data_IF_625494603877
#
_entry.id   IF_625494603877
#
_cell.length_a   1.000
_cell.length_b   1.000
_cell.length_c   1.000
_cell.angle_alpha   90.00
_cell.angle_beta   90.00
_cell.angle_gamma   90.00
#
_symmetry.space_group_name_H-M   'P 1'
#
loop_
_entity.id
_entity.type
_entity.pdbx_description
1 polymer ?
#
# COMPACT_ATOMS: atom_id res chain seq x y z
N UNK A 1 7.20 7.46 7.56
CA UNK A 1 7.00 6.11 7.00
C UNK A 1 5.61 5.48 6.91
N UNK A 2 5.23 4.87 5.66
CA UNK A 2 4.14 4.05 5.33
C UNK A 2 4.11 2.83 6.27
N UNK A 3 3.36 2.66 7.64
CA UNK A 3 3.60 1.99 8.87
C UNK A 3 2.47 0.60 8.46
N UNK A 4 1.61 0.34 7.28
CA UNK A 4 0.87 -0.55 6.29
C UNK A 4 1.47 -1.85 6.46
N UNK A 5 2.90 -1.88 6.45
CA UNK A 5 4.15 -2.97 6.43
C UNK A 5 5.09 -3.26 7.64
N UNK A 6 4.75 -2.34 8.80
CA UNK A 6 5.21 -2.77 9.53
C UNK A 6 5.08 -3.92 10.85
N UNK A 7 5.67 -4.64 11.44
CA UNK A 7 5.55 -5.74 11.83
C UNK A 7 5.85 -6.38 13.15
N UNK A 8 5.83 -5.00 14.24
CA UNK A 8 5.49 -4.59 15.36
C UNK A 8 4.23 -5.18 16.47
N UNK A 9 4.35 -5.95 16.89
CA UNK A 9 3.00 -6.56 18.07
C UNK A 9 1.81 -7.22 17.37
N UNK A 10 0.75 -7.07 17.74
CA UNK A 10 -0.09 -8.31 17.30
C UNK A 10 -1.37 -8.32 16.44
N UNK A 11 -1.57 -8.69 15.63
CA UNK A 11 -2.42 -8.03 14.54
C UNK A 11 -3.82 -7.29 15.10
N UNK A 12 -4.17 -7.80 16.10
CA UNK A 12 -5.30 -7.49 17.13
C UNK A 12 -5.54 -6.24 18.01
N UNK A 13 -3.99 -5.62 18.14
CA UNK A 13 -3.57 -4.34 19.13
C UNK A 13 -2.65 -3.54 17.67
N UNK A 14 -2.30 -3.79 16.52
CA UNK A 14 -1.66 -2.73 15.58
C UNK A 14 -1.83 -3.86 14.12
N UNK A 15 -3.21 -3.35 13.65
CA UNK A 15 -3.26 -4.33 12.63
C UNK A 15 -2.13 -3.54 11.41
N UNK A 16 -1.41 -4.43 10.75
CA UNK A 16 -1.06 -4.29 9.70
C UNK A 16 -1.03 -5.88 8.86
N UNK A 17 -0.04 -5.25 7.49
CA UNK A 17 -0.85 -6.55 6.48
C UNK A 17 0.59 -7.58 6.79
N UNK A 18 1.81 -7.28 7.58
CA UNK A 18 3.02 -8.66 8.19
C UNK A 18 2.17 -9.31 9.03
N UNK A 19 1.18 -8.27 10.20
CA UNK A 19 1.04 -9.12 11.65
C UNK A 19 -0.45 -9.69 11.55
N UNK A 20 -1.15 -9.30 10.38
CA UNK A 20 -2.12 -9.78 10.16
C UNK A 20 -1.95 -11.52 9.28
N UNK A 21 -0.61 -11.28 8.47
CA UNK A 21 -0.14 -12.38 7.65
C UNK A 21 0.55 -13.37 8.46
N UNK A 22 1.35 -12.64 9.98
CA UNK A 22 2.05 -13.37 10.37
C UNK A 22 0.78 -14.86 11.20
N UNK A 23 -0.79 -14.16 11.25
CA UNK A 23 -1.41 -15.20 12.32
C UNK A 23 -1.95 -16.51 11.50
N UNK A 24 -1.42 -16.14 10.23
CA UNK A 24 -1.61 -17.33 8.90
C UNK A 24 -0.19 -18.16 9.04
N UNK A 25 0.58 -17.64 8.83
CA UNK A 25 2.12 -18.03 8.33
C UNK A 25 3.16 -17.37 9.63
N UNK A 26 3.39 -18.36 10.71
CA UNK A 26 4.32 -18.06 11.73
C UNK A 26 6.19 -17.84 11.32
N UNK A 27 6.63 -18.23 9.86
CA UNK A 27 7.39 -18.06 9.24
C UNK A 27 7.69 -17.01 8.37
N UNK A 28 6.63 -15.88 7.82
CA UNK A 28 7.11 -14.97 7.99
C UNK A 28 8.53 -13.71 7.72
N UNK A 29 9.20 -14.04 6.69
CA UNK A 29 10.05 -12.98 7.02
C UNK A 29 10.24 -11.33 6.53
N UNK A 30 10.52 -10.28 6.71
CA UNK A 30 10.51 -9.23 5.75
C UNK A 30 9.45 -7.63 6.23
N UNK A 31 9.32 -7.78 7.05
CA UNK A 31 8.15 -7.03 8.11
C UNK A 31 9.13 -6.44 8.98
N UNK A 32 9.09 -4.79 8.84
CA UNK A 32 9.65 -4.08 9.21
C UNK A 32 9.77 -3.85 10.63
N UNK A 33 10.68 -4.23 11.98
CA UNK A 33 10.55 -3.91 13.21
C UNK A 33 10.39 -2.79 13.70
N UNK A 34 10.78 -1.86 15.01
CA UNK A 34 10.48 -0.77 15.59
C UNK A 34 10.86 0.23 15.13
N UNK A 35 11.74 1.24 15.59
CA UNK A 35 11.83 2.44 14.19
C UNK A 35 13.22 2.54 13.99
N UNK A 36 13.11 3.40 12.39
CA UNK A 36 14.40 3.36 11.54
C UNK A 36 13.89 3.82 10.07
N UNK A 37 15.46 4.02 9.49
CA UNK A 37 14.91 4.03 7.82
C UNK A 37 15.28 3.19 7.17
N UNK A 38 15.46 2.82 6.06
CA UNK A 38 16.08 1.68 4.85
C UNK A 38 17.52 0.56 5.09
N UNK A 39 18.15 1.79 5.80
CA UNK A 39 19.29 1.56 6.29
C UNK A 39 19.73 0.55 7.55
N UNK A 40 18.83 0.92 8.69
CA UNK A 40 18.58 0.07 9.53
C UNK A 40 18.35 -1.41 9.72
N UNK A 41 18.87 -2.51 10.64
CA UNK A 41 18.63 -3.54 10.67
C UNK A 41 17.22 -3.87 10.66
N UNK A 42 16.42 -2.94 11.39
CA UNK A 42 15.09 -2.56 12.18
C UNK A 42 13.99 -3.06 10.49
N UNK A 43 14.60 -2.21 9.77
CA UNK A 43 14.19 -2.36 8.35
C UNK A 43 13.59 -3.54 7.78
N UNK A 44 14.22 -4.57 8.06
CA UNK A 44 14.04 -6.03 7.07
C UNK A 44 14.05 -5.61 5.59
N UNK A 45 13.08 -5.99 4.89
CA UNK A 45 12.79 -5.55 3.27
C UNK A 45 11.77 -4.46 3.29
N UNK A 46 11.95 -3.84 3.93
CA UNK A 46 11.21 -2.53 4.17
C UNK A 46 12.10 -1.33 3.48
N UNK A 47 12.24 -0.90 2.55
CA UNK A 47 13.00 0.07 1.68
C UNK A 47 12.38 1.39 1.10
N UNK A 48 11.38 1.31 1.77
CA UNK A 48 10.67 2.73 1.93
C UNK A 48 11.51 4.19 2.80
N UNK A 49 11.64 5.10 2.14
CA UNK A 49 12.18 6.19 2.56
C UNK A 49 11.57 7.46 2.84
N UNK A 50 11.51 7.58 4.17
CA UNK A 50 11.00 9.39 4.19
C UNK A 50 11.40 10.45 3.30
N UNK A 51 10.70 11.49 2.66
CA UNK A 51 10.72 12.22 1.64
C UNK A 51 11.10 11.77 0.45
N UNK A 52 10.86 10.29 0.19
CA UNK A 52 11.14 9.61 -1.55
C UNK A 52 10.14 10.25 -2.38
N UNK A 53 10.36 10.25 -3.36
CA UNK A 53 9.62 10.31 -4.08
C UNK A 53 9.44 9.62 -5.58
N UNK A 54 8.72 9.42 -6.53
CA UNK A 54 8.66 8.38 -7.32
C UNK A 54 9.90 8.33 -8.40
N UNK A 55 10.81 8.96 -8.57
CA UNK A 55 12.20 8.86 -9.03
C UNK A 55 13.29 7.47 -8.53
N UNK A 56 12.73 7.54 -6.94
CA UNK A 56 13.65 7.03 -6.26
C UNK A 56 12.70 5.00 -6.63
N UNK A 57 12.06 4.96 -6.90
CA UNK A 57 11.20 3.61 -7.15
C UNK A 57 12.12 2.82 -7.80
N UNK A 58 12.52 2.69 -9.16
CA UNK A 58 13.46 1.73 -9.79
C UNK A 58 14.96 1.39 -8.70
N UNK A 59 15.06 2.50 -8.02
CA UNK A 59 16.84 2.61 -7.20
C UNK A 59 15.91 1.17 -5.45
N UNK A 60 14.48 1.74 -5.36
CA UNK A 60 13.75 0.75 -4.00
C UNK A 60 14.13 -0.44 -4.33
N UNK A 61 13.41 -0.82 -5.94
CA UNK A 61 12.85 -2.28 -6.54
C UNK A 61 14.66 -2.85 -6.51
N UNK A 62 15.51 -2.41 -7.28
CA UNK A 62 16.77 -2.87 -6.80
C UNK A 62 17.61 -2.84 -5.63
N UNK A 63 17.14 -2.42 -4.37
CA UNK A 63 17.47 -2.60 -3.61
C UNK A 63 16.63 -3.92 -2.61
N UNK A 64 15.73 -3.92 -2.58
CA UNK A 64 14.42 -4.94 -2.15
C UNK A 64 15.15 -6.04 -3.22
N UNK A 65 15.11 -6.29 -4.13
CA UNK A 65 15.74 -7.35 -5.23
C UNK A 65 16.79 -7.80 -4.14
N UNK A 66 17.93 -7.27 -4.43
CA UNK A 66 19.55 -7.45 -3.81
C UNK A 66 19.70 -7.38 -2.61
N UNK A 67 18.59 -7.10 -1.62
CA UNK A 67 18.49 -7.65 -0.08
C UNK A 67 17.77 -9.18 -0.03
N UNK A 68 16.87 -9.53 -0.56
CA UNK A 68 16.35 -10.63 -0.93
C UNK A 68 17.29 -11.82 -0.83
N UNK A 69 18.29 -11.29 -2.32
CA UNK A 69 18.83 -12.31 -2.68
C UNK A 69 19.83 -12.52 -1.77
N UNK A 70 20.49 -11.68 -0.85
CA UNK A 70 21.32 -11.96 -0.01
C UNK A 70 20.99 -12.44 1.38
N UNK A 71 19.84 -12.80 1.78
CA UNK A 71 19.11 -12.60 3.12
C UNK A 71 19.42 -14.01 3.07
N UNK A 72 19.89 -15.05 4.25
CA UNK A 72 20.13 -16.54 3.83
C UNK A 72 18.76 -17.22 4.83
N UNK A 73 18.12 -16.01 5.43
CA UNK A 73 16.52 -16.80 5.47
C UNK A 73 15.87 -17.06 4.20
N UNK A 74 16.45 -16.51 3.44
CA UNK A 74 15.50 -16.48 1.66
C UNK A 74 16.36 -17.74 1.14
N UNK A 75 15.49 -18.73 0.55
CA UNK A 75 16.15 -19.56 -0.63
C UNK A 75 15.09 -18.96 -1.90
N UNK A 76 15.97 -17.84 -2.35
CA UNK A 76 15.13 -16.90 -3.62
C UNK A 76 14.90 -18.28 -4.44
N UNK A 77 15.47 -19.24 -4.50
CA UNK A 77 15.27 -19.85 -6.16
C UNK A 77 14.08 -20.82 -5.64
N UNK A 78 14.03 -21.50 -4.63
CA UNK A 78 13.30 -22.79 -4.12
C UNK A 78 12.06 -22.40 -2.75
N UNK A 79 12.43 -21.32 -1.96
CA UNK A 79 11.80 -20.90 -0.50
C UNK A 79 9.71 -21.04 -0.70
N UNK A 80 9.09 -21.85 -0.29
CA UNK A 80 7.82 -22.02 -0.76
C UNK A 80 6.66 -21.68 0.64
N UNK A 81 5.84 -21.36 0.11
CA UNK A 81 3.93 -21.34 0.27
C UNK A 81 3.99 -19.87 1.59
N UNK A 82 3.46 -19.24 1.09
CA UNK A 82 2.23 -18.54 2.02
C UNK A 82 0.84 -19.08 1.84
N UNK A 83 0.59 -20.77 2.88
CA UNK A 83 -1.25 -21.23 2.63
C UNK A 83 -1.70 -20.49 3.85
N UNK A 84 -2.96 -20.11 3.65
CA UNK A 84 -3.82 -19.29 4.62
C UNK A 84 -4.15 -20.81 5.40
N UNK A 85 -3.52 -20.85 6.58
CA UNK A 85 -4.12 -22.54 7.42
C UNK A 85 -5.66 -22.77 7.32
N UNK A 86 -6.19 -24.09 7.31
CA UNK A 86 -7.56 -24.12 7.42
C UNK A 86 -7.97 -24.25 8.91
N UNK A 87 -8.80 -23.28 9.64
CA UNK A 87 -8.97 -23.65 11.28
C UNK A 87 -10.33 -24.53 11.47
N UNK A 88 -9.77 -25.78 11.38
CA UNK A 88 -10.24 -27.25 12.15
C UNK A 88 -11.51 -27.86 11.11
N UNK A 89 -10.58 -28.69 10.72
CA UNK A 89 -11.61 -30.40 11.30
C UNK A 89 -10.37 -31.59 10.35
N UNK A 90 -9.99 -32.02 10.76
CA UNK A 90 -8.79 -33.66 10.00
C UNK A 90 -9.57 -34.18 9.06
N UNK A 91 -8.80 -34.43 7.94
CA UNK A 91 -8.99 -35.48 7.38
C UNK A 91 -7.78 -35.54 6.15
N UNK A 92 -7.02 -36.84 6.17
CA UNK A 92 -6.31 -37.62 5.24
C UNK A 92 -6.47 -37.47 3.70
N UNK A 93 -5.82 -37.36 2.71
CA UNK A 93 -5.81 -37.38 1.89
C UNK A 93 -6.39 -36.22 0.60
N UNK A 94 -5.21 -35.22 0.38
CA UNK A 94 -5.62 -34.10 -0.64
C UNK A 94 -4.96 -34.43 -2.10
N UNK A 95 -5.16 -34.78 -2.76
CA UNK A 95 -4.45 -35.36 -4.18
C UNK A 95 -3.58 -33.85 -4.22
N UNK A 96 -2.15 -34.29 -4.73
CA UNK A 96 -1.57 -32.62 -4.90
C UNK A 96 -1.03 -32.22 -6.08
N UNK A 97 -2.40 -31.82 -7.10
CA UNK A 97 -1.92 -31.18 -8.39
C UNK A 97 -2.65 -29.43 -8.47
N UNK A 98 -2.27 -28.89 -8.94
CA UNK A 98 -2.56 -27.21 -8.22
C UNK A 98 -2.56 -26.80 -7.53
N UNK A 99 -1.81 -26.14 -6.42
CA UNK A 99 -1.35 -24.67 -5.94
C UNK A 99 -0.44 -23.88 -6.39
N UNK A 100 -1.29 -22.73 -6.84
CA UNK A 100 -0.62 -21.55 -7.30
C UNK A 100 -0.38 -20.80 -5.79
N UNK A 101 0.87 -21.07 -5.95
CA UNK A 101 1.76 -20.63 -4.25
C UNK A 101 2.27 -19.57 -4.59
N UNK A 102 1.88 -18.75 -3.39
CA UNK A 102 1.87 -17.06 -3.74
C UNK A 102 3.35 -17.54 -2.44
N UNK A 103 4.55 -16.36 -2.81
CA UNK A 103 5.69 -17.01 -1.90
C UNK A 103 6.26 -15.40 -1.14
N UNK A 104 6.63 -14.14 -2.17
CA UNK A 104 6.43 -13.00 -1.63
C UNK A 104 5.29 -12.14 -2.16
N UNK A 105 5.34 -11.02 -1.16
CA UNK A 105 4.12 -9.78 -1.29
C UNK A 105 4.86 -9.02 -1.08
N UNK A 106 5.03 -8.05 -2.10
CA UNK A 106 5.56 -6.45 -2.20
C UNK A 106 4.51 -5.40 -2.25
N UNK A 107 4.28 -4.64 -1.47
CA UNK A 107 3.49 -3.44 -1.51
C UNK A 107 4.25 -2.33 -1.95
N UNK A 108 3.43 -1.63 -3.32
CA UNK A 108 4.26 -0.47 -3.73
C UNK A 108 3.03 0.58 -3.57
N UNK A 109 3.56 1.78 -2.76
CA UNK A 109 2.71 3.03 -2.89
C UNK A 109 3.70 3.97 -2.30
N UNK A 110 3.65 5.32 -3.53
CA UNK A 110 4.65 6.17 -3.41
C UNK A 110 3.56 7.44 -4.09
N UNK A 111 4.22 8.29 -3.99
CA UNK A 111 3.36 9.98 -4.71
C UNK A 111 3.25 11.15 -4.09
N UNK A 112 2.70 10.79 -2.61
CA UNK A 112 2.40 12.00 -1.74
C UNK A 112 3.41 12.81 -1.52
N UNK A 113 4.62 12.92 -1.63
CA UNK A 113 5.78 13.58 -1.34
C UNK A 113 6.01 14.58 -3.09
N UNK A 114 5.78 13.58 -3.69
CA UNK A 114 5.60 14.32 -5.31
C UNK A 114 4.37 15.20 -5.61
N UNK A 115 3.53 15.00 -5.25
CA UNK A 115 1.88 16.46 -4.60
C UNK A 115 2.67 17.20 -3.90
N UNK A 116 3.28 16.69 -3.24
CA UNK A 116 3.44 17.93 -1.76
C UNK A 116 4.35 18.43 -1.67
N UNK A 117 5.31 18.44 -2.46
CA UNK A 117 6.64 19.10 -2.96
C UNK A 117 6.69 19.32 -4.42
N UNK A 118 7.00 18.81 -5.28
CA UNK A 118 7.00 19.58 -6.84
C UNK A 118 5.56 20.19 -7.67
N UNK A 119 4.49 19.25 -7.57
CA UNK A 119 3.45 19.94 -7.58
C UNK A 119 3.37 21.57 -6.96
N UNK A 120 3.42 21.85 -5.86
CA UNK A 120 3.90 23.24 -5.00
C UNK A 120 4.55 23.62 -5.48
N UNK A 121 5.77 23.42 -5.88
CA UNK A 121 6.49 24.35 -6.14
C UNK A 121 6.64 24.86 -7.52
N UNK A 122 5.63 24.34 -8.37
CA UNK A 122 5.20 24.39 -9.74
C UNK A 122 6.32 24.49 -10.82
N UNK A 123 7.41 23.42 -10.21
CA UNK A 123 7.90 23.23 -11.60
C UNK A 123 7.59 21.67 -12.32
N UNK A 124 6.87 22.83 -13.35
CA UNK A 124 6.06 21.71 -14.17
C UNK A 124 7.05 21.11 -15.33
N UNK A 125 7.65 20.01 -15.03
CA UNK A 125 9.30 19.71 -15.74
C UNK A 125 7.63 17.73 -15.62
N UNK A 126 8.07 17.23 -16.57
CA UNK A 126 7.59 16.37 -17.74
C UNK A 126 7.82 15.06 -16.61
N UNK A 127 9.00 15.14 -15.43
CA UNK A 127 8.91 13.60 -14.51
C UNK A 127 7.89 13.70 -13.43
N UNK A 128 7.49 15.10 -13.19
CA UNK A 128 6.63 14.93 -11.83
C UNK A 128 5.09 15.18 -12.55
N UNK A 129 4.91 15.13 -13.99
CA UNK A 129 2.95 14.66 -14.43
C UNK A 129 2.52 13.41 -14.08
N UNK A 130 1.33 13.20 -14.25
CA UNK A 130 0.67 11.50 -13.82
C UNK A 130 1.52 10.73 -14.82
N UNK A 131 2.04 11.50 -16.32
CA UNK A 131 2.87 9.90 -16.76
C UNK A 131 4.05 10.28 -16.17
N UNK A 132 4.52 11.12 -15.94
CA UNK A 132 6.02 10.32 -15.44
C UNK A 132 6.24 9.85 -14.06
N UNK A 133 5.30 10.23 -13.02
CA UNK A 133 4.99 9.14 -12.11
C UNK A 133 4.67 7.62 -12.39
N UNK A 134 3.77 7.34 -13.24
CA UNK A 134 3.69 6.02 -13.77
C UNK A 134 4.92 5.55 -14.48
N UNK A 135 5.44 5.68 -15.26
CA UNK A 135 6.65 5.53 -15.89
C UNK A 135 8.15 5.57 -14.65
N UNK A 136 7.95 5.86 -13.88
CA UNK A 136 9.22 5.47 -13.03
C UNK A 136 8.50 4.41 -11.90
N UNK A 137 7.12 3.99 -11.60
CA UNK A 137 6.64 3.04 -10.87
C UNK A 137 6.54 1.99 -11.73
N UNK A 138 5.82 2.01 -13.24
CA UNK A 138 6.35 0.92 -14.55
C UNK A 138 8.03 0.35 -14.08
N UNK A 139 8.97 1.37 -14.23
CA UNK A 139 10.19 0.77 -14.12
C UNK A 139 10.98 0.16 -12.98
N UNK A 140 10.13 0.76 -11.82
CA UNK A 140 10.57 -0.53 -10.82
C UNK A 140 9.50 -1.93 -10.69
N UNK A 141 8.48 -1.83 -11.53
CA UNK A 141 7.46 -3.29 -12.03
C UNK A 141 8.26 -4.01 -12.05
N UNK A 142 9.05 -3.43 -13.84
CA UNK A 142 9.73 -4.15 -14.65
C UNK A 142 11.11 -4.93 -13.82
N UNK A 143 11.34 -4.14 -13.06
CA UNK A 143 12.75 -4.52 -12.58
C UNK A 143 12.02 -5.96 -11.53
N UNK A 144 11.31 -5.53 -10.65
CA UNK A 144 10.55 -6.96 -10.12
C UNK A 144 10.11 -7.96 -10.66
N UNK A 145 9.31 -7.33 -11.96
CA UNK A 145 8.91 -8.63 -12.86
C UNK A 145 9.99 -9.36 -13.21
N UNK A 146 11.03 -8.93 -13.58
CA UNK A 146 12.37 -9.66 -14.71
C UNK A 146 13.08 -10.63 -13.25
N UNK A 147 12.79 -10.00 -11.81
CA UNK A 147 13.82 -10.88 -11.02
C UNK A 147 12.97 -11.38 -9.96
N UNK A 148 11.86 -11.16 -9.64
CA UNK A 148 11.27 -11.63 -8.35
C UNK A 148 10.08 -12.56 -8.90
N UNK A 149 10.67 -13.89 -8.56
CA UNK A 149 9.47 -15.16 -9.40
C UNK A 149 8.40 -15.33 -8.26
N UNK A 150 7.51 -15.89 -8.36
CA UNK A 150 6.71 -16.32 -7.67
C UNK A 150 5.65 -15.38 -6.47
N UNK A 151 5.78 -13.81 -6.69
CA UNK A 151 5.59 -12.58 -6.16
C UNK A 151 4.30 -11.94 -6.82
N UNK A 152 3.63 -11.94 -5.86
CA UNK A 152 2.03 -10.63 -5.59
C UNK A 152 2.68 -9.18 -5.81
N UNK A 153 2.41 -8.51 -6.24
CA UNK A 153 2.72 -7.19 -5.69
C UNK A 153 1.31 -6.16 -5.94
N UNK A 154 1.21 -5.93 -4.48
CA UNK A 154 0.11 -4.94 -3.95
C UNK A 154 0.72 -3.56 -4.98
N UNK A 155 -0.09 -3.15 -5.60
CA UNK A 155 0.15 -1.56 -6.11
C UNK A 155 -1.45 -1.15 -5.53
N UNK A 156 -0.57 0.27 -4.87
CA UNK A 156 -1.80 1.15 -4.13
C UNK A 156 -1.66 2.14 -4.53
N UNK A 157 -2.61 3.37 -4.95
CA UNK A 157 -2.31 4.25 -5.63
C UNK A 157 -2.07 5.15 -5.15
N UNK A 158 -1.51 6.45 -5.15
CA UNK A 158 -1.19 7.90 -3.71
C UNK A 158 -2.46 8.20 -3.39
N UNK A 159 -2.57 8.19 -1.96
CA UNK A 159 -3.68 8.68 -1.23
C UNK A 159 -3.96 10.36 -1.49
N UNK A 160 -5.34 10.87 -1.51
CA UNK A 160 -5.33 11.97 -2.14
C UNK A 160 -5.01 12.90 -0.82
N UNK A 161 -3.91 13.57 -1.14
CA UNK A 161 -3.53 14.57 -0.07
C UNK A 161 -4.29 15.86 0.11
N UNK A 162 -5.29 16.22 -0.94
CA UNK A 162 -6.61 17.00 -0.84
C UNK A 162 -7.55 17.10 0.28
N UNK A 163 -7.58 15.79 1.16
CA UNK A 163 -8.24 15.53 2.46
C UNK A 163 -7.63 16.24 3.57
N UNK A 164 -6.39 16.48 3.56
CA UNK A 164 -5.53 17.50 4.77
C UNK A 164 -6.44 18.39 4.63
N UNK A 165 -7.54 19.10 3.95
CA UNK A 165 -7.48 20.54 4.16
C UNK A 165 -9.00 20.23 4.75
N UNK A 166 -9.42 19.28 4.73
CA UNK A 166 -10.95 19.15 5.69
C UNK A 166 -10.43 18.64 6.90
N UNK A 167 -9.37 18.19 7.47
CA UNK A 167 -8.74 18.81 8.83
C UNK A 167 -8.75 20.60 9.40
N UNK A 168 -10.06 20.64 10.27
CA UNK A 168 -10.18 21.63 10.63
C UNK A 168 -10.07 21.66 12.28
N UNK A 169 -9.19 23.38 12.11
CA UNK A 169 -8.85 23.37 13.72
C UNK A 169 -7.65 23.05 14.10
N UNK A 170 -6.61 22.96 13.54
CA UNK A 170 -5.45 22.45 13.63
C UNK A 170 -4.83 23.37 14.96
N UNK A 171 -3.86 23.14 15.18
CA UNK A 171 -2.89 23.47 16.64
C UNK A 171 -1.72 24.44 15.52
N UNK A 172 -0.51 25.20 16.35
CA UNK A 172 0.42 25.78 15.73
C UNK A 172 1.21 24.73 15.05
N UNK A 173 1.68 23.48 15.82
CA UNK A 173 2.90 22.78 15.64
C UNK A 173 2.10 22.10 13.90
N UNK A 174 1.01 21.21 14.07
CA UNK A 174 0.52 21.20 12.76
C UNK A 174 0.47 22.49 11.80
N UNK A 175 0.10 23.25 12.00
CA UNK A 175 0.16 24.20 10.72
C UNK A 175 1.31 24.56 10.52
N UNK A 176 2.48 24.64 11.34
CA UNK A 176 3.85 24.74 10.84
C UNK A 176 4.08 23.34 9.80
N UNK A 177 3.83 22.49 10.48
CA UNK A 177 3.86 21.25 10.06
C UNK A 177 3.29 20.87 8.05
N UNK A 178 2.03 21.61 8.32
CA UNK A 178 1.58 21.47 6.90
C UNK A 178 1.98 22.78 5.55
N UNK A 179 2.53 23.82 6.50
CA UNK A 179 3.06 24.77 5.49
C UNK A 179 4.42 24.42 4.86
N UNK A 180 5.34 23.60 5.82
CA UNK A 180 6.52 22.94 5.26
C UNK A 180 6.27 21.94 4.56
N UNK A 181 5.72 20.78 4.79
CA UNK A 181 5.33 19.50 4.61
C UNK A 181 4.39 19.63 3.07
N UNK A 182 3.67 20.60 3.20
CA UNK A 182 2.75 20.57 1.82
C UNK A 182 2.31 22.18 1.20
N UNK A 183 3.37 23.08 1.17
CA UNK A 183 3.24 24.27 0.94
C UNK A 183 2.11 24.73 0.51
N UNK A 184 1.56 24.13 -0.80
CA UNK A 184 0.73 24.36 -1.86
C UNK A 184 -0.77 24.17 -1.68
N UNK A 185 -1.27 23.59 -0.61
CA UNK A 185 -2.22 23.42 -0.15
C UNK A 185 -2.29 24.34 1.17
N UNK A 186 -1.28 25.07 2.21
CA UNK A 186 -1.49 25.72 3.14
C UNK A 186 -1.09 27.16 3.23
N UNK A 187 0.19 27.33 2.26
CA UNK A 187 0.57 28.44 2.13
C UNK A 187 0.01 29.86 1.41
N UNK A 188 0.41 30.91 1.62
CA UNK A 188 0.05 32.29 0.97
C UNK A 188 -0.90 31.66 -0.64
N UNK A 189 0.43 31.33 -1.25
CA UNK A 189 -0.38 30.92 -2.61
C UNK A 189 -0.50 29.63 -2.96
N UNK A 190 -1.85 29.50 -2.47
CA UNK A 190 -2.98 27.61 -2.34
C UNK A 190 -3.28 27.48 -3.64
N UNK A 191 -3.23 26.25 -3.80
CA UNK A 191 -4.05 25.70 -4.33
C UNK A 191 -5.32 25.29 -4.22
N UNK A 192 -6.36 25.17 -4.93
CA UNK A 192 -7.87 24.93 -4.61
C UNK A 192 -7.69 23.25 -4.34
N UNK A 193 -8.40 23.13 -3.31
CA UNK A 193 -8.84 21.54 -2.95
C UNK A 193 -9.10 21.08 -4.51
N UNK A 194 -9.71 21.21 -5.30
CA UNK A 194 -10.07 21.01 -6.80
C UNK A 194 -8.90 20.60 -7.84
N UNK A 195 -8.44 21.88 -7.89
CA UNK A 195 -6.84 21.93 -8.20
C UNK A 195 -5.90 20.87 -7.73
N UNK A 196 -5.79 20.56 -6.62
CA UNK A 196 -4.98 19.31 -6.46
C UNK A 196 -6.27 17.80 -6.49
N UNK A 197 -6.75 17.87 -6.51
CA UNK A 197 -7.98 16.26 -6.39
C UNK A 197 -7.31 16.32 -7.74
N UNK A 198 -7.38 17.25 -8.97
CA UNK A 198 -6.91 16.67 -10.61
C UNK A 198 -5.83 15.90 -10.79
N UNK A 199 -4.78 16.97 -9.91
CA UNK A 199 -3.49 16.29 -10.00
C UNK A 199 -3.83 14.69 -9.46
N UNK A 200 -3.81 14.79 -8.14
CA UNK A 200 -4.37 13.00 -7.38
C UNK A 200 -5.03 12.30 -8.50
N UNK A 201 -6.15 12.35 -9.44
CA UNK A 201 -6.78 11.24 -10.01
C UNK A 201 -5.81 11.34 -10.71
N UNK A 202 -4.97 11.96 -11.62
CA UNK A 202 -3.96 11.86 -12.85
C UNK A 202 -3.45 11.17 -12.60
N UNK A 203 -2.31 11.46 -11.38
CA UNK A 203 -1.35 10.33 -10.76
C UNK A 203 -2.06 8.76 -10.77
N UNK A 204 -3.49 8.59 -10.13
CA UNK A 204 -4.15 7.58 -9.69
C UNK A 204 -4.49 6.72 -10.97
N UNK A 205 -5.03 7.16 -11.76
CA UNK A 205 -5.41 6.79 -13.00
C UNK A 205 -4.50 6.20 -13.80
N UNK A 206 -3.20 6.92 -14.04
CA UNK A 206 -2.14 6.68 -14.72
C UNK A 206 -1.63 5.56 -14.31
N UNK A 207 -1.26 4.97 -13.12
CA UNK A 207 -1.15 3.79 -12.72
C UNK A 207 -2.16 2.64 -12.63
N UNK A 208 -3.20 2.96 -12.87
CA UNK A 208 -4.48 1.73 -12.67
C UNK A 208 -4.35 1.49 -14.49
N UNK A 209 -4.51 2.72 -14.88
CA UNK A 209 -4.43 1.97 -17.10
C UNK A 209 -3.20 1.45 -17.08
N UNK A 210 -1.82 1.44 -16.06
CA UNK A 210 -0.36 0.66 -16.44
C UNK A 210 -0.94 -0.38 -15.76
N UNK A 211 -1.58 -1.12 -14.59
CA UNK A 211 -1.61 -2.05 -14.60
C UNK A 211 -2.64 -3.03 -15.14
N UNK A 212 -3.76 -2.37 -15.02
CA UNK A 212 -5.21 -2.96 -16.08
C UNK A 212 -4.89 -3.41 -17.79
N UNK A 213 -3.39 -2.20 -18.12
CA UNK A 213 -3.00 -3.03 -20.00
C UNK A 213 -2.40 -4.45 -20.09
N UNK A 214 -2.67 -5.10 -18.91
CA UNK A 214 -2.13 -6.98 -18.35
C UNK A 214 -0.76 -6.66 -18.80
N UNK A 215 0.38 -5.38 -18.67
CA UNK A 215 1.35 -5.95 -19.04
C UNK A 215 2.19 -6.48 -18.25
N UNK A 216 2.07 -6.84 -16.98
CA UNK A 216 2.65 -7.76 -16.53
C UNK A 216 1.86 -9.22 -16.17
N UNK A 217 0.80 -9.54 -16.91
CA UNK A 217 0.04 -10.77 -17.17
C UNK A 217 1.00 -11.77 -18.18
N UNK A 218 2.14 -12.19 -17.80
CA UNK A 218 3.01 -12.74 -19.07
C UNK A 218 3.31 -13.85 -18.18
N UNK A 219 3.49 -14.41 -16.66
CA UNK A 219 4.04 -15.08 -16.41
C UNK A 219 3.18 -15.69 -15.23
N UNK A 220 3.10 -17.16 -15.07
CA UNK A 220 2.14 -18.02 -14.32
C UNK A 220 2.32 -17.49 -12.77
N UNK A 221 4.00 -16.84 -12.33
CA UNK A 221 3.88 -16.89 -10.75
C UNK A 221 4.38 -15.49 -10.69
N UNK A 222 4.05 -14.38 -11.08
CA UNK A 222 3.87 -13.06 -11.10
C UNK A 222 2.73 -12.34 -11.83
N UNK A 223 2.75 -11.75 -10.66
CA UNK A 223 1.18 -11.00 -10.46
C UNK A 223 1.35 -8.96 -9.83
N UNK A 224 0.88 -7.90 -10.74
CA UNK A 224 0.47 -6.82 -9.99
C UNK A 224 -1.17 -6.78 -10.19
N UNK A 225 -1.35 -6.47 -9.13
CA UNK A 225 -3.05 -6.34 -8.52
C UNK A 225 -2.94 -4.76 -8.17
N UNK A 226 -3.88 -4.29 -8.34
CA UNK A 226 -4.20 -2.81 -8.50
C UNK A 226 -5.11 -2.72 -6.85
N UNK A 227 -4.57 -2.25 -6.01
CA UNK A 227 -5.64 -2.42 -4.64
C UNK A 227 -6.14 -0.83 -4.74
N UNK A 228 -7.54 -0.41 -4.88
CA UNK A 228 -8.08 0.96 -4.99
C UNK A 228 -8.45 1.89 -4.03
N UNK A 229 -8.69 0.45 -3.08
CA UNK A 229 -9.16 0.94 -1.36
C UNK A 229 -8.98 2.07 -1.12
N UNK A 230 -7.91 3.26 -1.73
CA UNK A 230 -7.74 4.64 -0.90
C UNK A 230 -8.25 5.90 -2.05
N UNK A 231 -8.59 5.38 -3.11
CA UNK A 231 -8.69 6.51 -4.00
C UNK A 231 -9.71 7.60 -3.89
N UNK A 232 -10.91 7.03 -3.46
CA UNK A 232 -12.44 7.18 -2.95
C UNK A 232 -12.12 8.04 -1.58
N UNK A 233 -11.15 7.77 -1.13
CA UNK A 233 -11.09 7.60 0.57
C UNK A 233 -11.18 9.13 1.17
N UNK A 234 -12.36 8.96 2.35
CA UNK A 234 -12.45 10.36 2.75
C UNK A 234 -12.13 9.99 4.34
N UNK A 235 -11.44 11.31 5.02
CA UNK A 235 -11.45 11.14 6.58
C UNK A 235 -12.17 10.82 7.64
N UNK A 236 -11.92 9.53 8.28
CA UNK A 236 -13.65 9.43 9.13
C UNK A 236 -13.89 10.47 10.07
N UNK A 237 -14.66 10.58 10.20
CA UNK A 237 -15.82 11.64 10.71
C UNK A 237 -16.55 11.46 11.77
N UNK A 238 -15.68 12.70 12.83
CA UNK A 238 -16.30 12.34 14.47
C UNK A 238 -17.27 14.16 14.43
N UNK A 239 -18.40 13.51 15.06
CA UNK A 239 -19.09 14.99 15.11
C UNK A 239 -20.25 14.50 16.32
N UNK A 240 -21.40 15.19 16.56
CA UNK A 240 -22.66 15.33 16.79
C UNK A 240 -23.72 16.01 15.77
N UNK A 241 -25.03 16.08 15.89
CA UNK A 241 -26.01 16.65 15.77
C UNK A 241 -25.88 18.38 14.70
N UNK A 242 -25.07 18.69 15.73
CA UNK A 242 -24.47 20.32 15.52
C UNK A 242 -23.32 20.36 14.45
N UNK A 243 -22.58 19.21 14.06
CA UNK A 243 -21.78 19.13 12.96
C UNK A 243 -20.32 17.92 13.08
N UNK A 244 -20.11 18.24 11.88
CA UNK A 244 -19.29 16.87 11.47
C UNK A 244 -18.21 17.71 11.26
N UNK A 245 -16.93 16.61 11.79
CA UNK A 245 -15.65 16.71 11.09
C UNK A 245 -14.30 16.15 11.29
N UNK A 246 -13.52 15.81 10.47
CA UNK A 246 -12.26 14.68 10.42
C UNK A 246 -12.23 14.69 12.01
N UNK A 247 -12.47 13.62 11.78
CA UNK A 247 -11.30 12.57 13.24
C UNK A 247 -10.31 12.59 13.52
N UNK A 248 -9.65 13.88 14.26
CA UNK A 248 -8.26 13.73 14.58
C UNK A 248 -7.36 12.85 14.79
N UNK A 249 -8.22 11.38 15.38
CA UNK A 249 -7.27 10.43 15.92
C UNK A 249 -6.40 9.34 15.24
N UNK A 250 -7.41 9.64 13.88
CA UNK A 250 -6.37 8.79 12.26
C UNK A 250 -5.09 9.65 12.10
N UNK A 251 -4.69 11.06 12.37
CA UNK A 251 -3.68 11.51 11.90
C UNK A 251 -2.37 11.45 13.43
N UNK A 252 -1.56 11.82 12.61
CA UNK A 252 -0.36 11.96 13.46
C UNK A 252 0.28 13.09 13.96
N UNK A 253 0.76 13.29 15.00
CA UNK A 253 1.12 14.57 15.57
C UNK A 253 1.23 15.70 14.56
N UNK A 254 1.94 15.90 13.66
CA UNK A 254 1.85 16.43 12.33
C UNK A 254 0.73 16.45 11.98
N UNK A 255 -0.57 16.59 12.23
CA UNK A 255 -1.58 16.03 11.47
C UNK A 255 -1.95 16.10 9.72
N UNK A 256 -0.02 15.88 9.60
CA UNK A 256 -0.39 14.93 7.86
C UNK A 256 -0.31 13.63 7.82
N UNK A 257 0.64 12.77 8.14
CA UNK A 257 0.94 11.93 8.41
C UNK A 257 -0.39 10.99 9.05
N UNK A 258 -0.89 9.59 8.64
CA UNK A 258 -1.89 9.09 9.35
C UNK A 258 -0.99 8.53 10.62
N UNK A 259 -1.85 8.49 11.75
CA UNK A 259 -1.38 7.65 13.38
C UNK A 259 -0.96 6.08 13.00
N UNK A 260 -0.89 5.82 14.16
CA UNK A 260 -0.88 4.03 14.08
C UNK A 260 -2.88 3.52 13.92
N UNK A 261 -3.48 4.28 14.45
CA UNK A 261 -4.87 3.74 14.23
C UNK A 261 -5.31 4.18 12.88
N UNK A 262 -5.10 5.36 12.08
CA UNK A 262 -5.37 5.59 10.78
C UNK A 262 -3.76 4.45 9.91
N UNK A 263 -3.03 4.08 10.17
CA UNK A 263 -2.86 3.19 9.43
C UNK A 263 -3.11 1.77 9.40
N UNK A 264 -3.86 1.71 10.83
CA UNK A 264 -4.62 0.13 10.87
C UNK A 264 -5.81 0.02 9.90
N UNK A 265 -6.23 0.95 10.06
CA UNK A 265 -7.87 1.51 9.13
C UNK A 265 -7.16 0.94 7.42
N UNK A 266 -6.12 1.66 7.19
CA UNK A 266 -5.76 1.61 5.87
C UNK A 266 -5.16 0.30 5.73
N UNK A 267 -4.59 -0.62 6.39
CA UNK A 267 -4.44 -2.32 6.65
C UNK A 267 -5.06 -2.89 6.67
N UNK A 268 -6.06 -2.54 7.05
CA UNK A 268 -7.61 -3.32 6.99
C UNK A 268 -8.11 -3.14 5.53
N UNK A 269 -8.22 -2.36 5.14
CA UNK A 269 -8.93 -2.06 4.01
C UNK A 269 -8.16 -2.65 2.79
N UNK A 270 -6.66 -2.47 3.04
CA UNK A 270 -5.82 -3.46 2.38
C UNK A 270 -6.23 -4.90 1.97
N UNK A 271 -6.36 -5.10 3.08
CA UNK A 271 -6.38 -6.49 3.36
C UNK A 271 -7.86 -7.20 3.23
N UNK A 272 -8.90 -6.23 3.18
CA UNK A 272 -10.58 -6.98 2.45
C UNK A 272 -9.91 -6.33 0.80
N UNK A 273 -9.31 -5.96 0.77
CA UNK A 273 -9.16 -5.45 -1.15
C UNK A 273 -8.83 -6.31 -1.68
N UNK A 274 -7.23 -6.75 -1.03
CA UNK A 274 -6.74 -8.32 -1.47
C UNK A 274 -7.56 -9.59 -1.95
N UNK A 275 -8.89 -9.96 -1.06
CA UNK A 275 -9.65 -10.96 -0.84
C UNK A 275 -11.16 -10.32 -1.86
N UNK A 276 -11.47 -9.07 -2.14
CA UNK A 276 -12.28 -9.02 -2.96
C UNK A 276 -11.77 -9.08 -4.90
N UNK A 277 -12.98 -9.87 -5.29
CA UNK A 277 -12.66 -10.33 -6.74
C UNK A 277 -12.24 -8.84 -7.65
N UNK A 278 -11.22 -9.23 -8.36
CA UNK A 278 -10.71 -8.46 -9.21
C UNK A 278 -11.89 -7.67 -10.28
N UNK A 279 -12.12 -6.55 -10.65
CA UNK A 279 -13.00 -5.77 -11.19
C UNK A 279 -14.29 -5.11 -10.20
N UNK A 280 -13.99 -5.72 -8.99
CA UNK A 280 -15.44 -5.48 -7.84
C UNK A 280 -14.45 -5.46 -7.06
N UNK A 281 -13.54 -4.70 -6.43
CA UNK A 281 -12.57 -3.65 -5.67
C UNK A 281 -13.69 -2.59 -4.63
N UNK A 282 -13.22 -2.67 -3.89
CA UNK A 282 -13.55 -1.32 -3.09
C UNK A 282 -12.80 -0.20 -3.50
N UNK A 283 -13.34 0.87 -3.48
CA UNK A 283 -13.08 2.07 -3.61
C UNK A 283 -12.35 3.38 -2.73
N UNK A 284 -12.83 2.83 -1.43
CA UNK A 284 -12.87 3.37 0.04
C UNK A 284 -12.09 2.40 0.75
N UNK A 285 -11.56 3.14 1.89
CA UNK A 285 -11.14 2.50 3.14
C UNK A 285 -12.66 2.50 4.18
N UNK A 286 -13.80 2.42 3.95
CA UNK A 286 -14.47 1.58 4.74
C UNK A 286 -14.89 0.35 4.41
N UNK A 287 -14.81 0.03 5.63
CA UNK A 287 -15.02 -1.43 6.55
C UNK A 287 -16.55 -1.83 6.83
N UNK A 288 -16.66 -1.87 5.74
CA UNK A 288 -18.65 -2.18 6.17
C UNK A 288 -18.54 -3.67 5.92
N UNK A 289 -19.45 -4.49 7.55
CA UNK A 289 -19.72 -5.53 7.73
C UNK A 289 -17.94 -6.10 8.23
N UNK A 290 -17.16 -5.41 8.00
CA UNK A 290 -16.07 -6.20 9.51
C UNK A 290 -14.83 -6.53 8.18
N UNK A 291 -13.83 -7.54 8.48
CA UNK A 291 -12.67 -8.15 7.93
C UNK A 291 -13.24 -9.14 7.42
N UNK A 292 -12.54 -9.56 6.08
CA UNK A 292 -12.98 -10.38 5.05
C UNK A 292 -11.76 -11.34 5.97
N UNK A 293 -12.80 -12.71 5.88
CA UNK A 293 -11.88 -13.84 6.15
C UNK A 293 -11.91 -14.91 4.92
N UNK A 294 -10.78 -15.47 4.26
CA UNK A 294 -10.34 -16.82 3.30
C UNK A 294 -11.85 -17.68 3.63
N UNK A 295 -12.38 -17.93 2.98
CA UNK A 295 -12.94 -19.42 3.12
C UNK A 295 -12.58 -20.65 2.10
N UNK A 296 -13.50 -21.81 2.39
CA UNK A 296 -12.93 -22.74 1.55
C UNK A 296 -12.98 -22.72 0.06
N UNK A 297 -14.20 -21.98 -0.23
CA UNK A 297 -14.27 -21.76 -1.78
C UNK A 297 -13.56 -20.74 -2.34
N UNK A 298 -13.36 -19.34 -1.63
CA UNK A 298 -12.05 -18.68 -2.07
C UNK A 298 -10.93 -18.61 -0.85
N UNK A 299 -9.43 -19.47 -1.04
CA UNK A 299 -9.02 -19.48 -0.03
C UNK A 299 -7.66 -18.39 -0.45
N UNK A 300 -7.55 -18.01 -2.21
CA UNK A 300 -6.83 -16.98 -2.32
C UNK A 300 -7.12 -15.77 -2.53
N UNK A 301 -5.89 -15.02 -2.55
CA UNK A 301 -5.78 -13.28 -2.90
C UNK A 301 -6.01 -13.44 -4.10
N UNK A 302 -7.34 -12.08 -4.59
CA UNK A 302 -7.42 -12.44 -5.85
C UNK A 302 -6.15 -11.83 -6.64
N UNK A 303 -6.56 -12.72 -7.79
CA UNK A 303 -5.50 -11.83 -9.11
C UNK A 303 -6.29 -11.92 -10.72
N UNK A 304 -5.42 -11.50 -11.67
CA UNK A 304 -6.24 -11.48 -12.60
C UNK A 304 -6.82 -12.39 -13.52
N UNK A 305 -5.51 -13.47 -13.31
CA UNK A 305 -5.70 -14.91 -13.69
C UNK A 305 -6.61 -15.90 -12.67
N UNK A 306 -6.81 -15.03 -11.47
CA UNK A 306 -7.66 -16.16 -10.51
C UNK A 306 -8.95 -14.89 -10.07
N UNK A 307 -10.00 -14.40 -10.84
CA UNK A 307 -10.61 -13.24 -10.20
C UNK A 307 -11.44 -13.88 -9.20
N UNK A 308 -12.07 -14.23 -8.93
CA UNK A 308 -13.09 -14.66 -8.16
C UNK A 308 -11.84 -15.10 -6.78
N UNK A 309 -11.07 -15.89 -6.61
CA UNK A 309 -9.84 -16.49 -5.83
C UNK A 309 -10.14 -17.95 -5.63
N UNK A 310 -10.53 -18.75 -6.07
CA UNK A 310 -11.06 -20.07 -6.02
C UNK A 310 -9.93 -21.12 -6.70
N UNK A 311 -10.08 -22.13 -6.14
CA UNK A 311 -9.23 -23.26 -6.28
C UNK A 311 -8.81 -23.89 -7.79
#
# INVERSE_FOLDING_TARGET
>A
MLVIIGANGHYLTTFTLPNVLKHFSHHLVGGSTGSGGPETPQSQFNVAKAGALHMAMPRQAHALVNRMRRDPRIDFQNDWKFNIPRHHQRWPFVPSFLQVTLRSMVTLMIGGNNLCSHVCMRKNFWPHSPHGHATFIKEALDILHANMPRTFVNLVPVVDVSVLMDVKGKNLPCQIADNVLCPCLFGKKRLSKRAMRHMVTGYQNAVIQLVESGRYDTLEDFTVVIQPFNVESKLPMVGSQFGMRADPTFMSADCFHLSQRGHSLMAQALWNNMLEPVGHKSWDWRIMGGLRCPTDSNPFFTTRMNPDGRR
#
